data_IF_687008272201
#
_entry.id   IF_687008272201
#
_cell.length_a   1.000
_cell.length_b   1.000
_cell.length_c   1.000
_cell.angle_alpha   90.00
_cell.angle_beta   90.00
_cell.angle_gamma   90.00
#
_symmetry.space_group_name_H-M   'P 1'
#
loop_
_entity.id
_entity.type
_entity.pdbx_description
1 polymer ?
#
# COMPACT_ATOMS: atom_id res chain seq x y z
N UNK A 1 56.29 20.98 -24.36
CA UNK A 1 54.88 21.21 -24.42
C UNK A 1 54.30 19.42 -24.17
N UNK A 2 54.14 18.91 -23.55
CA UNK A 2 53.64 17.26 -23.59
C UNK A 2 52.47 17.39 -22.49
N UNK A 3 51.38 17.56 -23.49
CA UNK A 3 49.92 17.06 -23.09
C UNK A 3 49.60 16.07 -22.74
N UNK A 4 49.80 15.83 -20.98
CA UNK A 4 48.77 14.64 -20.12
C UNK A 4 47.27 14.31 -20.77
N UNK A 5 47.61 13.15 -21.59
CA UNK A 5 45.92 12.60 -21.54
C UNK A 5 45.61 12.36 -20.27
N UNK A 6 44.41 12.51 -19.59
CA UNK A 6 43.70 11.68 -18.42
C UNK A 6 43.30 10.29 -18.79
N UNK A 7 43.47 9.39 -18.33
CA UNK A 7 42.59 7.91 -18.77
C UNK A 7 41.02 8.15 -18.05
N UNK A 8 40.22 7.65 -19.45
CA UNK A 8 39.06 7.86 -19.21
C UNK A 8 38.70 6.48 -18.32
N UNK A 9 38.07 6.45 -17.95
CA UNK A 9 37.37 5.11 -16.43
C UNK A 9 36.38 4.92 -17.53
N UNK A 10 37.11 3.80 -17.80
CA UNK A 10 35.93 2.59 -18.45
C UNK A 10 35.23 2.26 -17.11
N UNK A 11 33.67 1.79 -17.20
CA UNK A 11 33.00 1.57 -16.11
C UNK A 11 33.47 -0.28 -15.99
N UNK A 12 33.24 -0.53 -14.77
CA UNK A 12 33.63 -2.20 -14.72
C UNK A 12 32.16 -2.76 -15.19
N UNK A 13 32.57 -4.39 -15.57
CA UNK A 13 31.65 -4.86 -15.90
C UNK A 13 30.18 -5.09 -15.30
N UNK A 14 30.57 -5.00 -13.51
CA UNK A 14 29.37 -5.37 -12.95
C UNK A 14 28.81 -4.12 -12.35
N UNK A 15 29.13 -3.05 -13.15
CA UNK A 15 27.72 -1.98 -12.85
C UNK A 15 27.00 -1.43 -14.28
N UNK A 16 27.23 -2.28 -15.23
CA UNK A 16 25.85 -2.37 -16.50
C UNK A 16 24.80 -3.22 -15.84
N UNK A 17 25.05 -4.49 -15.73
CA UNK A 17 24.25 -5.60 -14.78
C UNK A 17 23.00 -5.15 -14.20
N UNK A 18 23.71 -4.28 -13.05
CA UNK A 18 23.13 -3.86 -11.61
C UNK A 18 22.25 -2.71 -12.41
N UNK A 19 22.68 -1.66 -13.27
CA UNK A 19 21.96 -0.82 -13.77
C UNK A 19 20.65 -1.21 -14.88
N UNK A 20 21.33 -2.26 -15.57
CA UNK A 20 19.69 -3.44 -16.38
C UNK A 20 18.65 -3.52 -15.18
N UNK A 21 18.86 -4.53 -14.19
CA UNK A 21 18.18 -5.02 -13.18
C UNK A 21 17.43 -3.42 -12.59
N UNK A 22 18.09 -2.81 -12.63
CA UNK A 22 17.58 -1.37 -11.45
C UNK A 22 16.46 -0.85 -12.62
N UNK A 23 16.54 -0.66 -13.74
CA UNK A 23 15.13 -0.40 -15.06
C UNK A 23 14.01 -1.44 -15.13
N UNK A 24 14.73 -2.70 -14.98
CA UNK A 24 13.17 -3.52 -15.45
C UNK A 24 12.64 -3.18 -14.34
N UNK A 25 13.39 -3.37 -12.83
CA UNK A 25 12.07 -3.15 -11.57
C UNK A 25 11.61 -2.20 -11.72
N UNK A 26 12.11 -1.06 -11.90
CA UNK A 26 11.28 -0.05 -12.54
C UNK A 26 10.43 0.48 -13.09
N UNK A 27 10.40 -0.01 -14.05
CA UNK A 27 9.58 -0.38 -15.31
C UNK A 27 7.93 -1.63 -14.86
N UNK A 28 8.57 -2.40 -14.50
CA UNK A 28 7.82 -3.63 -14.01
C UNK A 28 6.71 -2.54 -12.50
N UNK A 29 7.70 -1.94 -11.36
CA UNK A 29 6.91 -1.11 -10.77
C UNK A 29 6.15 -0.19 -11.57
N UNK A 30 6.00 0.38 -12.29
CA UNK A 30 5.34 1.65 -13.18
C UNK A 30 4.40 1.18 -14.37
N UNK A 31 4.59 -0.56 -14.37
CA UNK A 31 3.62 -0.95 -15.08
C UNK A 31 2.07 -1.18 -14.11
N UNK A 32 2.29 -0.94 -12.83
CA UNK A 32 1.15 -1.64 -11.84
C UNK A 32 0.07 -0.52 -11.81
N UNK A 33 -1.08 -1.28 -11.66
CA UNK A 33 -2.17 -0.46 -11.72
C UNK A 33 -2.49 -0.42 -10.14
N UNK A 34 -2.60 -1.67 -9.76
CA UNK A 34 -3.01 -2.05 -8.00
C UNK A 34 -2.01 -1.63 -6.96
N UNK A 35 -2.43 -1.27 -6.12
CA UNK A 35 -2.12 -0.25 -5.30
C UNK A 35 -0.95 -0.92 -4.16
N UNK A 36 -2.27 -2.51 -3.63
CA UNK A 36 -1.69 -3.74 -3.48
C UNK A 36 -0.22 -4.51 -4.11
N UNK A 37 -0.35 -4.70 -5.32
CA UNK A 37 0.64 -5.12 -5.74
C UNK A 37 1.79 -3.88 -6.39
N UNK A 38 1.28 -2.78 -6.02
CA UNK A 38 2.74 -2.17 -6.21
C UNK A 38 3.92 -2.39 -5.06
N UNK A 39 3.30 -2.74 -3.85
CA UNK A 39 4.03 -2.46 -2.21
C UNK A 39 4.74 -3.92 -2.69
N UNK A 40 3.69 -5.18 -3.32
CA UNK A 40 4.29 -6.19 -3.58
C UNK A 40 5.84 -5.87 -4.00
N UNK A 41 5.65 -5.49 -5.09
CA UNK A 41 6.59 -5.28 -6.60
C UNK A 41 7.64 -4.73 -6.18
N UNK A 42 7.94 -3.53 -5.15
CA UNK A 42 8.35 -2.61 -4.36
C UNK A 42 9.04 -3.73 -3.28
N UNK A 43 9.10 -4.45 -2.48
CA UNK A 43 9.61 -5.48 -1.75
C UNK A 43 10.91 -6.08 -3.21
N UNK A 44 9.65 -7.24 -3.52
CA UNK A 44 10.44 -8.17 -4.72
C UNK A 44 11.78 -7.05 -5.40
N UNK A 45 11.60 -6.08 -5.80
CA UNK A 45 12.59 -5.46 -7.03
C UNK A 45 13.64 -5.16 -5.77
N UNK A 46 13.44 -4.47 -4.45
CA UNK A 46 14.24 -4.01 -3.68
C UNK A 46 15.42 -5.30 -3.26
N UNK A 47 14.54 -6.33 -2.89
CA UNK A 47 15.05 -7.70 -2.38
C UNK A 47 16.40 -8.31 -4.14
N UNK A 48 15.65 -8.55 -5.02
CA UNK A 48 16.62 -8.41 -5.42
C UNK A 48 17.34 -7.89 -5.92
N UNK A 49 17.26 -6.45 -6.25
CA UNK A 49 18.41 -5.48 -6.34
C UNK A 49 19.83 -5.70 -5.82
N UNK A 50 19.43 -5.80 -4.19
CA UNK A 50 20.29 -6.11 -3.00
C UNK A 50 20.98 -7.17 -3.03
N UNK A 51 20.87 -8.22 -3.33
CA UNK A 51 20.33 -9.98 -2.90
C UNK A 51 20.00 -9.42 -1.69
N UNK A 52 19.05 -8.92 -0.71
CA UNK A 52 18.84 -9.25 0.37
C UNK A 52 18.56 -10.32 1.05
N UNK A 53 18.18 -11.00 2.33
CA UNK A 53 17.82 -11.72 3.33
C UNK A 53 16.40 -11.54 2.86
N UNK A 54 15.91 -10.45 3.18
CA UNK A 54 14.70 -10.12 3.12
C UNK A 54 14.52 -8.31 2.34
N UNK A 55 13.39 -7.98 1.99
CA UNK A 55 12.59 -6.74 1.89
C UNK A 55 10.77 -6.95 2.02
N UNK A 56 10.84 -5.77 3.01
CA UNK A 56 9.50 -5.86 3.02
C UNK A 56 8.72 -4.27 3.26
N UNK A 57 7.72 -4.42 2.85
CA UNK A 57 6.59 -2.68 2.47
C UNK A 57 5.96 -3.31 3.96
N UNK A 58 5.47 -1.99 4.50
CA UNK A 58 5.05 -1.87 6.05
C UNK A 58 4.19 -1.01 6.28
N UNK A 59 2.62 -1.11 6.47
CA UNK A 59 2.43 0.08 6.44
C UNK A 59 1.41 -0.04 7.71
N UNK A 60 1.33 1.40 8.38
CA UNK A 60 0.57 1.41 9.53
C UNK A 60 -0.37 1.61 9.42
N UNK A 61 -1.28 0.99 9.85
CA UNK A 61 -3.40 0.50 9.71
C UNK A 61 -3.76 0.99 11.22
N UNK A 62 -4.96 1.81 11.44
CA UNK A 62 -5.75 1.77 12.18
C UNK A 62 -6.03 3.31 12.36
N UNK A 63 -7.05 3.84 13.24
CA UNK A 63 -6.99 5.26 13.42
C UNK A 63 -6.46 5.80 14.42
N UNK A 64 -6.26 7.30 14.14
CA UNK A 64 -5.35 8.05 15.13
C UNK A 64 -6.01 7.99 16.44
N UNK A 65 -7.30 7.39 16.66
CA UNK A 65 -7.47 7.49 18.48
C UNK A 65 -7.44 6.02 18.99
N UNK A 66 -6.99 5.07 18.20
CA UNK A 66 -7.30 3.35 18.51
C UNK A 66 -5.75 3.33 18.42
N UNK A 67 -5.69 2.05 18.88
CA UNK A 67 -4.03 1.48 18.54
C UNK A 67 -3.77 1.08 17.23
N UNK A 68 -2.94 1.41 17.30
CA UNK A 68 -2.58 1.44 15.43
C UNK A 68 -1.49 0.11 15.42
N UNK A 69 -1.76 -0.50 14.18
CA UNK A 69 -0.85 -1.93 14.26
C UNK A 69 0.32 -1.79 12.97
N UNK A 70 1.10 -2.62 12.88
CA UNK A 70 1.99 -2.89 11.12
C UNK A 70 1.54 -3.87 10.35
N UNK A 71 0.99 -3.94 8.94
CA UNK A 71 0.61 -4.64 8.50
C UNK A 71 1.38 -4.67 7.32
N UNK A 72 1.67 -6.23 6.65
CA UNK A 72 2.57 -6.18 5.91
C UNK A 72 2.06 -6.02 4.64
N UNK A 73 2.08 -5.67 3.86
CA UNK A 73 1.95 -5.36 2.33
C UNK A 73 2.56 -5.97 1.48
N UNK A 74 3.96 -6.36 1.56
CA UNK A 74 4.68 -7.04 0.67
C UNK A 74 5.61 -7.39 1.61
N UNK A 75 6.22 -8.78 1.70
CA UNK A 75 7.59 -9.32 2.13
C UNK A 75 7.89 -10.34 1.29
N UNK A 76 9.24 -10.03 0.83
CA UNK A 76 9.90 -10.83 -0.60
C UNK A 76 11.30 -11.34 0.85
N UNK A 77 11.36 -12.46 0.51
CA UNK A 77 12.40 -13.28 1.09
C UNK A 77 13.46 -14.29 0.16
N UNK A 78 14.83 -13.91 0.14
CA UNK A 78 15.46 -15.03 -0.94
C UNK A 78 14.90 -16.50 -1.04
N UNK A 79 14.17 -16.83 -2.18
CA UNK A 79 14.26 -17.85 -2.81
C UNK A 79 12.54 -18.74 -2.14
N UNK A 80 11.80 -17.97 -1.54
CA UNK A 80 10.27 -17.48 -1.34
C UNK A 80 9.54 -16.45 -1.67
N UNK A 81 8.23 -17.50 -2.09
CA UNK A 81 7.36 -16.44 -2.90
C UNK A 81 7.29 -15.62 -1.79
N UNK A 82 7.14 -13.79 -2.52
CA UNK A 82 6.55 -12.85 -1.61
C UNK A 82 5.04 -12.89 -0.74
N UNK A 83 5.23 -12.44 0.64
CA UNK A 83 4.47 -12.74 1.01
C UNK A 83 3.42 -11.89 1.71
N UNK A 84 1.88 -11.13 1.89
CA UNK A 84 1.35 -10.27 2.34
C UNK A 84 0.26 -10.82 3.29
N UNK A 85 -0.07 -9.34 4.36
CA UNK A 85 -1.03 -10.06 5.40
C UNK A 85 -2.25 -10.08 4.36
N UNK A 86 -3.27 -11.00 4.79
CA UNK A 86 -4.82 -10.66 3.77
C UNK A 86 -5.54 -9.92 4.36
N UNK A 87 -6.03 -8.65 3.39
CA UNK A 87 -6.89 -7.51 3.87
C UNK A 87 -7.86 -7.21 5.23
N UNK A 88 -8.51 -8.38 5.03
CA UNK A 88 -9.44 -9.07 6.37
C UNK A 88 -8.91 -9.15 7.54
N UNK A 89 -7.25 -9.22 7.45
CA UNK A 89 -6.65 -9.56 9.11
C UNK A 89 -6.98 -9.00 9.91
N UNK A 90 -7.24 -9.58 11.16
CA UNK A 90 -7.71 -8.49 12.45
C UNK A 90 -6.28 -7.92 12.81
N UNK A 91 -7.09 -6.96 13.34
CA UNK A 91 -5.59 -5.69 13.80
C UNK A 91 -4.98 -5.98 14.70
N UNK A 92 -5.57 -6.60 15.83
CA UNK A 92 -5.18 -6.98 17.38
C UNK A 92 -4.43 -8.31 17.35
N UNK A 93 -4.16 -9.07 15.72
CA UNK A 93 -3.17 -9.91 15.54
C UNK A 93 -2.15 -9.48 14.99
N UNK A 94 -2.30 -8.06 14.75
CA UNK A 94 -0.97 -7.88 14.20
C UNK A 94 -0.06 -6.83 15.24
N UNK A 95 1.61 -6.64 14.64
CA UNK A 95 2.44 -6.37 15.74
C UNK A 95 1.36 -4.82 15.81
N UNK A 96 2.10 -4.92 17.13
CA UNK A 96 1.32 -2.93 17.50
C UNK A 96 2.35 -2.26 17.24
N UNK A 97 1.77 -1.03 17.02
CA UNK A 97 2.74 -0.16 16.56
C UNK A 97 4.54 -0.19 17.26
N UNK A 98 4.25 0.03 18.66
CA UNK A 98 5.17 0.15 19.47
C UNK A 98 5.86 -1.02 19.71
N UNK A 99 5.71 -2.72 19.08
CA UNK A 99 6.50 -3.76 18.69
C UNK A 99 7.43 -3.81 17.65
N UNK A 100 7.49 -2.76 16.63
CA UNK A 100 8.65 -2.22 16.11
C UNK A 100 9.31 -1.16 16.59
N UNK A 101 10.23 -0.72 17.68
CA UNK A 101 10.60 0.50 17.95
C UNK A 101 11.39 1.13 16.91
N UNK A 102 12.06 0.67 15.67
CA UNK A 102 13.21 1.21 15.19
C UNK A 102 11.88 2.06 13.42
N UNK A 103 10.94 1.20 13.36
CA UNK A 103 10.02 1.74 12.51
C UNK A 103 9.43 2.97 12.95
N UNK A 104 8.91 2.81 13.98
CA UNK A 104 8.32 3.82 14.66
C UNK A 104 9.18 5.13 15.00
N UNK A 105 10.44 4.85 15.05
CA UNK A 105 11.62 6.05 14.73
C UNK A 105 12.05 6.55 13.31
N UNK A 106 11.87 5.89 12.64
CA UNK A 106 11.86 6.14 11.47
C UNK A 106 10.67 6.85 10.47
N UNK A 107 9.80 6.91 11.18
CA UNK A 107 8.57 7.26 10.67
C UNK A 107 8.55 8.63 11.50
N UNK A 108 8.95 8.78 12.93
CA UNK A 108 8.85 10.05 13.38
C UNK A 108 10.08 11.26 12.81
N UNK A 109 10.81 10.67 13.06
CA UNK A 109 12.60 10.99 12.36
C UNK A 109 12.22 11.55 10.56
N UNK A 110 11.72 10.45 9.79
CA UNK A 110 11.22 10.68 8.19
C UNK A 110 13.07 10.49 7.78
N UNK A 111 13.74 10.10 8.71
CA UNK A 111 14.75 9.73 8.50
C UNK A 111 15.34 7.94 8.30
N UNK A 112 15.88 7.34 7.40
CA UNK A 112 16.36 6.46 7.74
C UNK A 112 17.14 5.87 8.83
N UNK A 113 16.77 4.41 9.76
CA UNK A 113 17.82 3.65 10.52
C UNK A 113 17.95 2.17 10.25
N UNK A 114 19.12 2.08 11.30
CA UNK A 114 19.59 0.66 10.77
C UNK A 114 20.24 0.27 12.44
N UNK A 115 19.90 -0.80 12.70
CA UNK A 115 20.77 -1.80 13.83
C UNK A 115 21.05 -2.76 13.65
N UNK A 116 21.98 -3.36 14.22
CA UNK A 116 22.23 -5.25 14.50
C UNK A 116 21.16 -5.97 15.20
N UNK A 117 20.89 -7.08 14.33
CA UNK A 117 20.31 -8.02 15.28
C UNK A 117 20.77 -9.20 15.50
N UNK A 118 20.49 -9.83 16.81
CA UNK A 118 21.50 -11.25 17.21
C UNK A 118 20.71 -12.18 16.34
N UNK A 119 21.04 -12.95 15.14
CA UNK A 119 20.40 -14.21 14.51
C UNK A 119 20.68 -15.30 15.65
N UNK A 120 19.30 -16.20 14.49
CA UNK A 120 19.25 -17.83 15.95
C UNK A 120 20.60 -18.58 15.39
N UNK A 121 21.29 -18.24 14.35
CA UNK A 121 22.36 -18.74 14.57
C UNK A 121 23.78 -18.88 14.92
N UNK A 122 23.89 -17.26 15.93
CA UNK A 122 24.68 -16.75 16.14
C UNK A 122 25.43 -15.63 15.16
N UNK A 123 25.18 -15.55 13.94
CA UNK A 123 25.62 -14.43 13.10
C UNK A 123 24.66 -12.96 13.57
N UNK A 124 25.61 -11.62 13.61
CA UNK A 124 24.84 -10.54 13.12
C UNK A 124 24.26 -10.10 11.93
N UNK A 125 22.68 -10.01 12.19
CA UNK A 125 21.80 -9.64 10.95
C UNK A 125 21.66 -8.27 10.72
N UNK A 126 21.43 -7.17 9.64
CA UNK A 126 21.50 -5.91 9.92
C UNK A 126 20.00 -5.84 9.28
N UNK A 127 19.57 -4.92 9.87
CA UNK A 127 17.91 -4.06 9.59
C UNK A 127 18.10 -2.81 9.39
N UNK A 128 17.98 -2.38 8.20
CA UNK A 128 17.67 -0.80 7.52
C UNK A 128 16.32 -0.44 7.29
N UNK A 129 15.97 0.45 7.57
CA UNK A 129 14.29 0.95 7.81
C UNK A 129 14.61 2.20 7.31
N UNK A 130 13.49 2.64 6.15
CA UNK A 130 13.65 3.74 5.19
C UNK A 130 11.67 4.13 5.23
N UNK A 131 11.41 5.60 5.40
CA UNK A 131 10.14 6.03 5.31
C UNK A 131 9.98 5.73 3.93
N UNK A 132 8.37 5.69 4.02
CA UNK A 132 8.04 5.71 2.70
C UNK A 132 7.39 6.97 2.39
N UNK A 133 7.64 8.27 1.34
CA UNK A 133 7.18 9.50 1.37
C UNK A 133 5.78 9.29 0.78
N UNK A 134 4.86 9.43 1.69
CA UNK A 134 3.84 9.22 0.89
C UNK A 134 2.77 10.55 0.94
N UNK A 135 2.11 11.37 0.20
CA UNK A 135 1.29 12.71 0.70
C UNK A 135 0.10 12.16 0.86
N UNK A 136 -0.47 10.69 0.13
CA UNK A 136 -1.76 10.65 0.66
C UNK A 136 -1.92 9.10 0.62
N UNK A 137 -2.52 8.46 1.80
CA UNK A 137 -2.52 7.24 1.81
C UNK A 137 -1.82 7.03 3.31
N UNK A 138 -1.96 5.30 3.40
CA UNK A 138 -1.47 5.39 4.62
C UNK A 138 0.03 5.02 4.75
N UNK A 139 0.65 5.70 5.72
CA UNK A 139 1.82 6.00 6.25
C UNK A 139 2.70 4.47 6.58
N UNK A 140 3.86 4.46 6.18
CA UNK A 140 4.48 3.00 5.93
C UNK A 140 6.57 2.96 5.82
N UNK A 141 6.96 2.25 5.93
CA UNK A 141 8.36 1.77 5.79
C UNK A 141 8.51 1.16 4.49
N UNK A 142 9.92 1.02 4.44
CA UNK A 142 10.64 -0.36 3.95
C UNK A 142 11.50 -0.63 4.83
N UNK A 143 11.82 -1.93 5.18
CA UNK A 143 12.53 -2.88 5.87
C UNK A 143 13.40 -3.68 5.19
N UNK A 144 14.88 -3.73 5.22
CA UNK A 144 15.39 -4.60 4.32
C UNK A 144 16.31 -5.29 5.80
N UNK A 145 16.71 -6.23 5.55
CA UNK A 145 17.78 -7.05 6.02
C UNK A 145 18.73 -7.78 5.25
N UNK A 146 19.98 -8.00 5.60
CA UNK A 146 20.81 -8.20 5.02
C UNK A 146 22.10 -8.90 6.31
N UNK A 147 23.11 -9.39 5.43
CA UNK A 147 24.27 -9.78 6.05
C UNK A 147 25.28 -9.10 6.93
N UNK A 148 25.51 -7.71 6.17
CA UNK A 148 26.34 -7.04 6.50
C UNK A 148 25.32 -5.29 6.22
N UNK A 149 26.10 -4.74 7.25
CA UNK A 149 25.05 -3.02 7.37
C UNK A 149 25.43 -2.74 5.24
N UNK A 150 24.30 -1.96 5.12
CA UNK A 150 24.55 -1.67 3.24
C UNK A 150 25.28 -0.83 3.19
N UNK A 151 25.70 -0.28 2.07
CA UNK A 151 27.37 0.21 1.61
C UNK A 151 26.09 1.69 1.55
N UNK A 152 26.65 2.88 1.17
CA UNK A 152 26.37 4.52 1.10
C UNK A 152 25.71 3.99 -0.56
N UNK A 153 26.60 3.80 -1.49
CA UNK A 153 25.92 3.64 -2.81
C UNK A 153 24.50 2.79 -2.65
N UNK A 154 24.15 1.98 -2.27
CA UNK A 154 22.91 0.63 -1.72
C UNK A 154 21.89 1.67 -1.26
N UNK A 155 22.29 2.58 -0.26
CA UNK A 155 21.49 3.48 0.27
C UNK A 155 21.08 4.26 -0.47
N UNK A 156 21.59 4.68 -1.51
CA UNK A 156 21.41 6.40 -2.27
C UNK A 156 20.71 5.28 -3.68
N UNK A 157 20.75 4.28 -3.67
CA UNK A 157 19.74 3.66 -4.83
C UNK A 157 18.55 3.24 -4.22
N UNK A 158 18.51 2.88 -3.18
CA UNK A 158 16.99 2.92 -3.13
C UNK A 158 16.35 4.01 -2.09
N UNK A 159 17.10 4.76 -1.64
CA UNK A 159 16.58 5.99 -1.67
C UNK A 159 15.80 6.84 -2.97
N UNK A 160 16.64 7.01 -4.45
CA UNK A 160 16.09 7.17 -5.20
C UNK A 160 15.12 5.98 -5.94
N UNK A 161 14.81 5.08 -5.51
CA UNK A 161 13.77 4.03 -5.91
C UNK A 161 12.53 4.25 -5.05
N UNK A 162 12.59 4.74 -4.00
CA UNK A 162 12.02 4.90 -2.84
C UNK A 162 11.24 6.45 -3.70
N UNK A 163 12.08 7.53 -4.17
CA UNK A 163 11.25 8.81 -4.30
C UNK A 163 10.73 8.45 -6.26
N UNK A 164 11.14 7.35 -6.49
CA UNK A 164 10.54 7.00 -7.79
C UNK A 164 9.21 6.53 -7.19
N UNK A 165 8.90 5.69 -6.85
CA UNK A 165 7.51 4.73 -5.84
C UNK A 165 6.53 5.79 -5.33
N UNK A 166 7.73 6.96 -4.83
CA UNK A 166 6.40 7.74 -3.91
C UNK A 166 5.76 8.65 -5.21
N UNK A 167 6.12 9.00 -6.01
CA UNK A 167 5.64 9.59 -6.84
C UNK A 167 4.58 9.00 -7.50
N UNK A 168 5.18 7.70 -8.13
CA UNK A 168 3.89 6.90 -9.03
C UNK A 168 2.76 6.84 -7.91
N UNK A 169 3.20 6.06 -6.49
CA UNK A 169 2.24 6.02 -5.80
C UNK A 169 1.38 7.39 -5.47
N UNK A 170 1.97 8.38 -6.10
CA UNK A 170 0.77 9.44 -5.44
C UNK A 170 0.07 9.97 -6.67
N UNK A 171 0.63 9.73 -7.61
CA UNK A 171 0.02 10.26 -9.33
C UNK A 171 -1.05 8.99 -9.21
N UNK A 172 -0.64 7.37 -8.85
CA UNK A 172 -2.00 6.44 -8.69
C UNK A 172 -2.79 6.89 -7.93
N UNK A 173 -2.85 7.14 -6.52
CA UNK A 173 -3.88 7.74 -5.47
C UNK A 173 -4.47 8.50 -6.11
N UNK A 174 -3.73 9.97 -6.46
CA UNK A 174 -4.89 10.95 -6.93
C UNK A 174 -5.52 10.89 -8.13
N UNK A 175 -4.98 10.00 -9.28
CA UNK A 175 -6.27 9.24 -10.67
C UNK A 175 -7.26 8.47 -9.78
N UNK A 176 -6.80 7.67 -8.72
CA UNK A 176 -7.95 7.08 -8.36
C UNK A 176 -8.93 7.54 -7.40
N UNK A 177 -9.07 8.58 -7.06
CA UNK A 177 -9.86 9.22 -5.81
C UNK A 177 -10.99 10.43 -6.45
N UNK A 178 -11.75 10.46 -5.96
CA UNK A 178 -12.73 11.69 -6.19
C UNK A 178 -12.10 13.16 -5.36
N UNK A 179 -11.97 14.38 -6.67
CA UNK A 179 -11.06 15.29 -5.92
C UNK A 179 -11.91 15.86 -5.34
N UNK A 180 -13.57 16.13 -4.71
CA UNK A 180 -13.93 16.28 -3.97
C UNK A 180 -14.58 15.68 -2.49
N UNK A 181 -14.01 14.77 -2.28
CA UNK A 181 -14.56 14.24 -1.44
C UNK A 181 -13.65 13.10 -1.08
N UNK A 182 -12.24 12.96 -1.45
CA UNK A 182 -11.29 12.00 -1.71
C UNK A 182 -11.66 10.58 -1.18
N UNK A 183 -12.97 9.99 -1.60
CA UNK A 183 -13.31 8.71 -1.63
C UNK A 183 -12.64 8.29 -3.19
N UNK A 184 -12.90 6.78 -3.35
CA UNK A 184 -12.41 6.05 -4.39
C UNK A 184 -13.70 6.82 -5.45
N UNK A 185 -12.63 6.75 -6.90
CA UNK A 185 -13.90 6.96 -7.92
C UNK A 185 -14.30 6.09 -8.69
N UNK A 186 -14.80 6.32 -9.39
CA UNK A 186 -16.16 5.41 -10.20
C UNK A 186 -15.16 4.54 -10.80
N UNK A 187 -14.16 5.13 -11.61
CA UNK A 187 -13.43 4.16 -12.46
C UNK A 187 -12.74 3.56 -11.91
N UNK A 188 -11.97 3.67 -10.43
CA UNK A 188 -11.66 2.44 -10.06
C UNK A 188 -12.55 1.20 -9.00
N UNK A 189 -13.91 1.90 -9.23
CA UNK A 189 -14.67 1.35 -8.93
C UNK A 189 -15.51 -0.43 -9.78
N UNK A 190 -14.71 0.23 -11.52
CA UNK A 190 -15.28 -0.85 -12.27
C UNK A 190 -13.99 -1.41 -12.70
N UNK A 191 -12.79 -0.85 -12.60
CA UNK A 191 -11.72 -2.08 -11.92
C UNK A 191 -11.68 -3.23 -10.81
N UNK A 192 -12.23 -2.28 -9.72
CA UNK A 192 -12.05 -3.32 -8.98
C UNK A 192 -13.06 -4.27 -8.75
N UNK A 193 -14.32 -3.78 -9.49
CA UNK A 193 -15.69 -4.73 -9.50
C UNK A 193 -15.29 -5.88 -10.29
N UNK A 194 -15.02 -5.64 -11.72
CA UNK A 194 -14.17 -6.95 -12.47
C UNK A 194 -13.18 -7.85 -11.94
N UNK A 195 -12.43 -7.18 -11.11
CA UNK A 195 -11.51 -8.25 -10.63
C UNK A 195 -11.96 -9.03 -9.67
N UNK A 196 -12.90 -8.54 -8.63
CA UNK A 196 -13.54 -9.52 -7.49
C UNK A 196 -14.79 -9.93 -8.21
N UNK A 197 -15.26 -10.00 -8.91
CA UNK A 197 -16.70 -10.53 -10.03
C UNK A 197 -15.54 -11.87 -10.87
N UNK A 198 -14.57 -11.72 -11.17
CA UNK A 198 -14.03 -13.12 -11.62
C UNK A 198 -13.43 -14.14 -10.78
N UNK A 199 -14.23 -15.30 -11.49
CA UNK A 199 -13.72 -16.85 -10.89
C UNK A 199 -12.49 -16.87 -10.23
N UNK A 200 -12.16 -17.03 -9.05
CA UNK A 200 -10.16 -17.44 -8.62
C UNK A 200 -9.21 -18.38 -9.77
N UNK A 201 -10.47 -19.58 -10.53
CA UNK A 201 -10.01 -20.22 -11.22
C UNK A 201 -9.55 -19.31 -12.41
N UNK A 202 -9.48 -18.19 -12.59
CA UNK A 202 -8.65 -17.24 -14.01
C UNK A 202 -7.63 -16.66 -13.43
N UNK A 203 -6.81 -16.87 -12.27
CA UNK A 203 -5.74 -16.15 -11.73
C UNK A 203 -4.90 -16.94 -11.03
N UNK A 204 -4.74 -18.41 -11.12
CA UNK A 204 -3.86 -19.35 -11.24
C UNK A 204 -3.09 -19.49 -12.58
N UNK A 205 -2.07 -18.06 -11.75
CA UNK A 205 -0.70 -18.26 -12.96
C UNK A 205 -0.11 -19.67 -12.19
N UNK A 206 0.46 -20.61 -13.33
CA UNK A 206 0.98 -21.17 -12.93
C UNK A 206 2.05 -21.67 -12.08
N UNK A 207 1.78 -22.00 -10.68
CA UNK A 207 3.19 -22.24 -9.86
C UNK A 207 3.29 -23.98 -9.65
N UNK A 208 4.24 -24.13 -10.12
CA UNK A 208 5.08 -26.27 -9.97
C UNK A 208 5.06 -26.05 -8.65
N UNK A 209 4.27 -26.14 -8.05
CA UNK A 209 4.03 -27.77 -6.92
C UNK A 209 2.74 -27.46 -6.31
N UNK A 210 2.78 -29.01 -6.51
CA UNK A 210 1.03 -29.80 -5.51
C UNK A 210 0.49 -29.23 -4.29
N UNK A 211 0.36 -27.90 -3.99
CA UNK A 211 -0.63 -27.49 -2.97
C UNK A 211 -1.70 -26.84 -3.69
N UNK A 212 -2.78 -27.55 -3.83
CA UNK A 212 -3.93 -26.52 -4.03
C UNK A 212 -4.51 -25.36 -2.67
N UNK A 213 -3.77 -24.74 -2.23
CA UNK A 213 -4.20 -23.78 -0.69
C UNK A 213 -5.45 -22.84 -1.79
N UNK A 214 -6.97 -23.86 -1.31
CA UNK A 214 -7.73 -23.01 -1.47
C UNK A 214 -8.18 -21.78 -0.91
N UNK A 215 -7.57 -20.46 -1.28
CA UNK A 215 -8.47 -19.61 -1.23
C UNK A 215 -9.54 -19.42 -0.23
N UNK A 216 -9.43 -19.30 0.75
CA UNK A 216 -11.19 -19.00 1.16
C UNK A 216 -12.25 -18.07 0.54
N UNK A 217 -12.97 -18.73 -0.16
CA UNK A 217 -14.01 -17.80 -0.86
C UNK A 217 -14.39 -16.41 -0.15
N UNK A 218 -13.92 -15.58 -0.39
CA UNK A 218 -14.04 -13.86 0.29
C UNK A 218 -15.59 -13.50 0.05
N UNK A 219 -16.26 -13.37 0.83
CA UNK A 219 -18.00 -12.61 0.52
C UNK A 219 -17.54 -11.41 0.30
N UNK A 220 -18.43 -10.85 -0.26
CA UNK A 220 -18.83 -9.27 -0.82
C UNK A 220 -19.42 -8.80 -0.42
N UNK A 221 -19.91 -7.53 0.01
CA UNK A 221 -21.20 -7.13 -0.21
C UNK A 221 -20.96 -5.14 -0.36
N UNK A 222 -22.03 -5.26 -1.11
CA UNK A 222 -22.49 -4.29 -1.65
C UNK A 222 -23.72 -3.42 -1.26
N UNK A 223 -23.39 -2.28 -0.84
CA UNK A 223 -24.11 -0.85 -0.62
C UNK A 223 -23.74 0.05 -1.46
N UNK A 224 -25.35 0.50 -1.77
CA UNK A 224 -25.80 2.06 -2.81
C UNK A 224 -26.23 3.13 -1.56
N UNK A 225 -25.72 4.48 -1.47
CA UNK A 225 -26.14 5.43 -0.29
C UNK A 225 -26.36 6.55 -1.60
N UNK A 226 -27.38 7.36 -1.47
CA UNK A 226 -28.10 8.41 -1.93
C UNK A 226 -28.16 9.39 -0.50
N UNK A 227 -28.12 10.81 -1.29
CA UNK A 227 -28.37 11.73 -0.27
C UNK A 227 -29.81 12.09 -0.62
N UNK A 228 -30.92 12.04 -0.06
CA UNK A 228 -32.50 12.46 0.34
C UNK A 228 -32.29 13.74 -0.14
N UNK A 229 -33.09 14.24 -0.99
CA UNK A 229 -33.40 15.49 -1.34
C UNK A 229 -31.94 16.08 -1.78
N UNK A 230 -30.92 15.99 -1.68
CA UNK A 230 -29.54 16.53 -1.96
C UNK A 230 -30.28 18.24 -3.11
N UNK A 231 -30.77 17.89 -3.94
CA UNK A 231 -30.92 18.69 -5.10
C UNK A 231 -31.75 19.75 -4.19
N UNK A 232 -32.69 19.75 -3.43
CA UNK A 232 -33.06 21.00 -2.60
C UNK A 232 -32.06 21.63 -1.70
N UNK A 233 -30.86 20.99 -1.17
CA UNK A 233 -30.05 21.48 -0.41
C UNK A 233 -29.26 22.40 -1.13
N UNK A 234 -29.05 21.98 -2.60
CA UNK A 234 -28.02 23.07 -3.47
C UNK A 234 -29.11 24.37 -3.96
N UNK A 235 -30.24 23.60 -4.36
CA UNK A 235 -31.57 24.82 -4.69
C UNK A 235 -31.61 26.06 -3.47
N UNK A 236 -31.41 25.93 -2.25
CA UNK A 236 -31.42 26.59 -1.20
C UNK A 236 -30.05 26.71 -0.87
N UNK A 237 -29.11 26.14 -0.65
CA UNK A 237 -27.76 27.18 0.07
C UNK A 237 -26.84 27.39 -1.20
N UNK A 238 -26.92 26.75 -2.28
CA UNK A 238 -25.97 26.94 -3.37
C UNK A 238 -24.59 25.23 -3.44
N UNK A 239 -24.33 25.59 -4.30
CA UNK A 239 -23.15 24.64 -4.57
C UNK A 239 -22.77 23.75 -3.49
N UNK A 240 -21.88 25.03 -3.15
CA UNK A 240 -20.55 25.30 -1.89
C UNK A 240 -21.36 24.74 -0.95
N UNK A 241 -22.24 24.54 -0.01
CA UNK A 241 -22.72 23.89 0.84
C UNK A 241 -23.16 22.69 0.52
N UNK A 242 -23.77 22.55 -0.92
CA UNK A 242 -23.75 20.81 -1.32
C UNK A 242 -23.04 20.49 -1.23
N UNK A 243 -21.41 20.99 -1.78
CA UNK A 243 -20.17 20.35 -1.41
C UNK A 243 -19.02 20.23 -0.37
N UNK A 244 -19.71 20.95 0.38
CA UNK A 244 -19.59 20.52 2.26
C UNK A 244 -20.46 19.58 2.87
N UNK A 245 -21.62 19.19 2.59
CA UNK A 245 -22.95 18.15 2.72
C UNK A 245 -21.91 16.86 2.14
N UNK A 246 -21.53 16.78 0.68
CA UNK A 246 -20.96 15.57 0.59
C UNK A 246 -19.70 15.62 1.08
N UNK A 247 -18.41 16.50 1.69
CA UNK A 247 -17.42 16.14 2.43
C UNK A 247 -17.35 15.34 4.11
N UNK A 248 -18.95 16.19 4.43
CA UNK A 248 -19.55 15.44 5.53
C UNK A 248 -19.79 14.13 5.46
N UNK A 249 -20.23 13.82 4.20
CA UNK A 249 -20.47 12.66 4.28
C UNK A 249 -19.41 11.44 4.44
N UNK A 250 -18.78 11.96 3.24
CA UNK A 250 -17.52 11.03 2.96
C UNK A 250 -16.84 10.85 4.23
N UNK A 251 -16.68 11.91 5.36
CA UNK A 251 -15.64 11.53 6.64
C UNK A 251 -16.96 11.03 7.32
N UNK A 252 -18.34 10.68 7.63
CA UNK A 252 -18.92 9.76 8.44
C UNK A 252 -18.82 8.34 7.96
N UNK A 253 -18.51 8.40 6.62
CA UNK A 253 -17.77 6.85 5.82
C UNK A 253 -16.83 6.38 6.20
N UNK A 254 -16.00 6.75 6.31
CA UNK A 254 -14.65 6.89 6.77
C UNK A 254 -14.51 6.32 8.05
N UNK A 255 -15.43 6.89 8.91
CA UNK A 255 -15.42 6.99 10.53
C UNK A 255 -16.45 5.64 10.54
N UNK A 256 -17.71 5.66 10.08
CA UNK A 256 -18.15 4.23 10.27
C UNK A 256 -17.68 2.28 9.13
N UNK A 257 -17.03 2.72 8.87
CA UNK A 257 -16.69 1.49 8.23
C UNK A 257 -15.36 1.10 8.44
N UNK A 258 -14.47 -0.24 7.96
CA UNK A 258 -13.29 -0.36 8.28
C UNK A 258 -12.35 -0.24 7.25
N UNK A 259 -11.01 -0.17 7.81
CA UNK A 259 -10.13 0.53 6.88
C UNK A 259 -9.75 -0.12 5.14
N UNK A 260 -9.92 -1.46 5.54
CA UNK A 260 -10.13 -2.39 4.29
C UNK A 260 -11.51 -2.05 3.80
N UNK A 261 -12.28 -1.43 4.02
CA UNK A 261 -13.74 -1.37 3.32
C UNK A 261 -13.00 -0.62 2.11
N UNK A 262 -13.55 -0.78 0.51
CA UNK A 262 -13.95 0.62 0.12
C UNK A 262 -14.95 1.25 -0.48
N UNK A 263 -14.72 2.37 0.00
CA UNK A 263 -15.84 3.75 -0.28
C UNK A 263 -15.19 4.86 -1.63
N UNK A 264 -16.51 4.32 -2.59
CA UNK A 264 -16.47 5.23 -3.73
C UNK A 264 -17.59 6.39 -3.46
N UNK A 265 -17.16 7.20 -4.53
CA UNK A 265 -18.17 8.49 -4.68
C UNK A 265 -18.25 7.98 -6.13
N UNK A 266 -19.74 7.76 -6.73
CA UNK A 266 -20.23 7.36 -8.47
C UNK A 266 -20.08 8.17 -9.03
N UNK A 267 -20.68 9.58 -8.22
CA UNK A 267 -21.27 10.74 -9.45
C UNK A 267 -21.99 11.48 -8.28
N UNK A 268 -22.13 12.96 -8.57
CA UNK A 268 -23.41 13.65 -7.74
C UNK A 268 -23.11 13.19 -6.42
N UNK A 269 -24.81 12.71 -5.96
CA UNK A 269 -25.24 12.67 -4.59
C UNK A 269 -24.81 10.74 -4.34
N UNK A 270 -24.16 9.98 -5.02
CA UNK A 270 -24.11 9.00 -4.99
C UNK A 270 -22.86 8.40 -4.72
N UNK A 271 -22.77 7.56 -3.53
CA UNK A 271 -21.84 6.71 -2.97
C UNK A 271 -21.82 5.04 -3.12
N UNK A 272 -20.92 4.40 -2.96
CA UNK A 272 -20.91 3.26 -3.10
C UNK A 272 -20.06 2.36 -1.95
N UNK A 273 -20.64 1.29 -1.35
CA UNK A 273 -19.49 0.89 -0.37
C UNK A 273 -19.54 -0.23 -0.49
N UNK A 274 -18.08 -1.10 -0.57
CA UNK A 274 -17.53 -2.53 -1.31
C UNK A 274 -17.17 -3.22 0.08
N UNK A 275 -17.86 -3.74 1.08
CA UNK A 275 -17.49 -4.10 2.19
C UNK A 275 -16.95 -5.55 1.81
N UNK A 276 -15.50 -6.32 2.70
CA UNK A 276 -15.00 -7.55 2.15
C UNK A 276 -15.07 -8.25 3.77
N UNK A 277 -14.98 -9.09 3.15
CA UNK A 277 -15.35 -10.57 4.46
C UNK A 277 -16.91 -10.51 5.26
N UNK A 278 -16.63 -11.04 6.38
CA UNK A 278 -18.03 -11.04 7.08
C UNK A 278 -19.26 -11.69 7.05
N UNK A 279 -20.20 -11.72 7.71
CA UNK A 279 -21.82 -12.18 7.61
C UNK A 279 -22.39 -11.23 7.24
N UNK A 280 -23.59 -11.46 6.54
CA UNK A 280 -24.75 -10.82 5.94
C UNK A 280 -24.98 -9.70 7.12
N UNK A 281 -25.53 -10.65 8.52
CA UNK A 281 -25.73 -9.82 9.93
C UNK A 281 -24.79 -8.77 10.38
N UNK A 282 -23.28 -9.02 10.19
CA UNK A 282 -22.19 -7.80 10.07
C UNK A 282 -22.42 -6.65 9.24
N UNK A 283 -22.46 -6.89 7.84
CA UNK A 283 -22.60 -6.43 6.66
C UNK A 283 -23.52 -5.07 7.36
N UNK A 284 -24.94 -6.08 7.48
CA UNK A 284 -26.21 -5.24 7.66
C UNK A 284 -25.96 -3.74 9.35
N UNK A 285 -25.24 -4.28 10.46
CA UNK A 285 -24.89 -3.89 11.53
C UNK A 285 -23.76 -2.50 11.02
N UNK A 286 -23.19 -2.53 9.84
CA UNK A 286 -22.20 -1.66 9.69
C UNK A 286 -23.05 -0.13 8.83
N UNK A 287 -24.35 -0.74 7.92
CA UNK A 287 -24.67 0.26 7.64
C UNK A 287 -25.67 0.81 8.32
N UNK A 288 -26.05 -0.07 9.27
CA UNK A 288 -27.02 0.13 10.25
C UNK A 288 -26.72 1.56 10.77
N UNK A 289 -25.04 1.11 11.61
CA UNK A 289 -24.13 2.31 11.87
C UNK A 289 -24.24 3.69 10.93
N UNK A 290 -23.73 3.30 10.11
CA UNK A 290 -23.19 4.46 9.57
C UNK A 290 -24.52 5.69 9.02
N UNK A 291 -25.97 4.70 8.74
CA UNK A 291 -27.17 5.47 8.65
C UNK A 291 -27.54 6.34 10.11
N UNK A 292 -27.23 5.74 10.78
CA UNK A 292 -27.48 6.41 12.57
C UNK A 292 -26.75 7.64 12.53
N UNK A 293 -25.42 7.28 12.03
CA UNK A 293 -24.51 8.24 12.16
C UNK A 293 -24.79 9.78 10.98
N UNK A 294 -25.70 9.74 10.02
CA UNK A 294 -25.49 10.58 9.34
C UNK A 294 -26.91 11.20 9.41
N UNK A 295 -28.37 10.33 10.11
CA UNK A 295 -29.39 10.82 10.71
C UNK A 295 -29.17 11.76 11.77
#
# INVERSE_FOLDING_TARGET
MAQQQSPAHSPLPGDEASAGDAMSHLAALTAQRDREMLDVSLAQGVQDLLGALSAGVHRLVGREDEPRHWFRCGVARRGELTLSDPPWADLHQLPAESACPLRVQVMRSRAWGHQALPSAEGATQWVTVMPLDVEIGMPGVLEVHTDEPLPPSALRSIQTLLKVFGNFQNLLESSQRDTLTGLLNRQTFDATFLKTSMPVASLSLATHSGERRVSPVTTHWLGVVDIDHFKQVNDRFGHLIGDEVLVLVARIMRQSFRHYDRLYRFGGEEFVVLLRGGTEEEAGRAFDRFRANVA
#
